data_IF_077355712488
#
_entry.id   IF_077355712488
#
_cell.length_a   1.000
_cell.length_b   1.000
_cell.length_c   1.000
_cell.angle_alpha   90.00
_cell.angle_beta   90.00
_cell.angle_gamma   90.00
#
_symmetry.space_group_name_H-M   'P 1'
#
loop_
_entity.id
_entity.type
_entity.pdbx_description
1 polymer ?
#
# COMPACT_ATOMS: atom_id res chain seq x y z
N UNK A 1 -17.72 2.35 4.32
CA UNK A 1 -17.35 1.23 4.41
C UNK A 1 -16.36 0.78 5.16
N UNK A 2 -16.51 -0.43 5.95
CA UNK A 2 -15.88 -0.93 6.63
C UNK A 2 -14.03 -1.68 5.85
N UNK A 3 -13.43 -1.10 6.41
CA UNK A 3 -12.17 -1.64 5.65
C UNK A 3 -11.68 -3.07 5.59
N UNK A 4 -11.54 -3.90 4.54
CA UNK A 4 -11.46 -5.16 4.39
C UNK A 4 -10.03 -5.40 3.71
N UNK A 5 -9.35 -6.60 4.02
CA UNK A 5 -7.98 -6.92 2.90
C UNK A 5 -7.89 -8.20 2.49
N UNK A 6 -7.51 -8.19 1.63
CA UNK A 6 -7.02 -9.41 0.31
C UNK A 6 -5.44 -10.12 0.51
N UNK A 7 -4.98 -10.89 0.47
CA UNK A 7 -3.59 -10.88 0.09
C UNK A 7 -3.64 -12.15 -0.85
N UNK A 8 -3.10 -11.84 -1.86
CA UNK A 8 -2.51 -12.85 -2.99
C UNK A 8 -1.25 -12.87 -3.16
N UNK A 9 -0.57 -13.50 -4.07
CA UNK A 9 1.02 -14.18 -4.33
C UNK A 9 0.69 -13.47 -5.66
N UNK A 10 1.84 -12.77 -6.23
CA UNK A 10 2.12 -12.29 -8.07
C UNK A 10 3.41 -12.27 -8.38
N UNK A 11 4.19 -13.27 -8.85
CA UNK A 11 5.16 -13.60 -9.37
C UNK A 11 6.07 -13.27 -7.97
N UNK A 12 7.41 -12.57 -7.88
CA UNK A 12 7.60 -12.58 -6.91
C UNK A 12 7.12 -11.49 -5.87
N UNK A 13 6.32 -11.11 -5.59
CA UNK A 13 5.55 -9.93 -5.00
C UNK A 13 3.95 -10.61 -3.96
N UNK A 14 3.81 -9.84 -3.05
CA UNK A 14 2.63 -10.10 -2.51
C UNK A 14 1.87 -9.14 -2.32
N UNK A 15 1.03 -9.35 -3.02
CA UNK A 15 -0.74 -7.59 -3.30
C UNK A 15 -1.64 -7.87 -2.13
N UNK A 16 -1.36 -6.93 -1.44
CA UNK A 16 -2.92 -6.73 -0.17
C UNK A 16 -3.52 -5.82 -1.12
N UNK A 17 -4.94 -6.27 -1.56
CA UNK A 17 -5.79 -5.80 -1.86
C UNK A 17 -6.75 -4.90 -0.63
N UNK A 18 -6.54 -3.61 -0.99
CA UNK A 18 -7.39 -2.96 0.10
C UNK A 18 -8.83 -2.49 0.01
N UNK A 19 -9.98 -2.52 0.68
CA UNK A 19 -11.08 -2.11 0.09
C UNK A 19 -11.79 -1.29 1.26
N UNK A 20 -12.40 -0.48 0.99
CA UNK A 20 -13.13 0.33 1.69
C UNK A 20 -12.60 1.75 2.07
N UNK A 21 -13.17 2.01 3.82
CA UNK A 21 -12.08 3.23 3.96
C UNK A 21 -11.01 3.05 4.92
N UNK A 22 -10.01 3.70 4.02
CA UNK A 22 -8.67 3.48 4.98
C UNK A 22 -8.67 5.35 5.95
N UNK A 23 -9.33 4.81 7.04
CA UNK A 23 -9.37 5.93 7.98
C UNK A 23 -9.24 5.22 9.65
N UNK A 24 -9.56 6.47 10.12
CA UNK A 24 -8.89 6.04 11.66
C UNK A 24 -9.30 4.29 12.25
N UNK A 25 -11.02 4.15 12.02
CA UNK A 25 -11.06 3.09 12.26
C UNK A 25 -10.17 1.56 11.39
N UNK A 26 -10.20 1.87 10.35
CA UNK A 26 -9.78 0.68 9.56
C UNK A 26 -8.41 0.55 9.16
N UNK A 27 -7.50 1.94 9.92
CA UNK A 27 -6.13 1.72 9.37
C UNK A 27 -4.99 0.32 10.44
N UNK A 28 -5.31 0.12 11.61
CA UNK A 28 -5.29 -0.88 12.51
C UNK A 28 -5.25 -2.31 11.72
N UNK A 29 -6.35 -2.40 10.89
CA UNK A 29 -6.31 -3.47 10.41
C UNK A 29 -5.61 -3.45 8.92
N UNK A 30 -5.43 -3.03 8.38
CA UNK A 30 -4.22 -2.33 7.22
C UNK A 30 -2.82 -2.82 8.07
N UNK A 31 -1.96 -2.04 9.21
CA UNK A 31 -0.69 -2.36 9.74
C UNK A 31 -1.12 -4.18 10.36
N UNK A 32 -2.13 -4.18 10.92
CA UNK A 32 -2.16 -5.97 10.96
C UNK A 32 -1.66 -6.66 9.59
N UNK A 33 -2.13 -6.54 8.55
CA UNK A 33 -1.65 -7.16 7.62
C UNK A 33 -0.52 -7.00 7.01
N UNK A 34 0.00 -5.67 6.80
CA UNK A 34 1.46 -5.40 6.92
C UNK A 34 2.49 -6.26 7.66
N UNK A 35 2.13 -5.90 9.00
CA UNK A 35 3.01 -6.46 10.51
C UNK A 35 3.07 -7.96 9.84
N UNK A 36 2.24 -8.70 9.48
CA UNK A 36 2.40 -9.98 9.48
C UNK A 36 2.99 -10.15 8.45
N UNK A 37 2.92 -9.77 6.88
CA UNK A 37 3.95 -9.85 5.91
C UNK A 37 5.65 -10.00 6.22
N UNK A 38 5.84 -8.85 7.52
CA UNK A 38 7.03 -8.78 7.71
C UNK A 38 7.96 -10.15 8.23
N UNK A 39 6.71 -10.60 9.21
CA UNK A 39 7.09 -12.29 9.65
C UNK A 39 7.26 -13.32 8.36
N UNK A 40 7.16 -12.66 7.44
CA UNK A 40 7.32 -13.86 6.25
C UNK A 40 8.55 -13.57 5.39
N UNK A 41 9.08 -14.12 4.62
CA UNK A 41 10.10 -13.85 3.59
C UNK A 41 10.00 -12.84 2.13
N UNK A 42 8.78 -12.22 2.52
CA UNK A 42 8.36 -11.28 1.60
C UNK A 42 8.85 -9.92 1.22
N UNK A 43 9.80 -9.78 0.32
CA UNK A 43 10.56 -9.17 -0.20
C UNK A 43 9.86 -7.94 -1.36
N UNK A 44 8.64 -7.69 -1.60
CA UNK A 44 7.94 -6.81 -2.54
C UNK A 44 6.89 -6.85 -1.81
N UNK A 45 6.27 -6.16 -1.24
CA UNK A 45 4.66 -6.04 -1.12
C UNK A 45 4.01 -4.73 -1.74
N UNK A 46 2.86 -4.91 -2.51
CA UNK A 46 2.00 -4.16 -3.15
C UNK A 46 1.06 -3.76 -2.30
N UNK A 47 0.53 -2.34 -2.20
CA UNK A 47 -0.58 -2.18 -1.55
C UNK A 47 -1.43 -1.66 -2.68
N UNK A 48 -2.23 -2.11 -2.91
CA UNK A 48 -3.22 -2.05 -3.98
C UNK A 48 -4.81 -1.16 -3.66
N UNK A 49 -4.81 0.12 -3.99
CA UNK A 49 -5.39 1.28 -3.30
C UNK A 49 -6.72 1.40 -4.40
N UNK A 50 -6.93 0.52 -5.28
CA UNK A 50 -7.44 0.76 -6.01
C UNK A 50 -9.46 0.68 -5.79
N UNK A 51 -9.77 -0.16 -4.79
CA UNK A 51 -10.93 -0.18 -4.35
C UNK A 51 -10.46 0.50 -2.73
N UNK A 52 -9.73 1.84 -2.29
CA UNK A 52 -10.53 1.88 -1.21
C UNK A 52 -11.19 3.49 -2.14
N UNK A 53 -11.87 3.85 -0.83
CA UNK A 53 -13.29 4.68 -1.36
C UNK A 53 -13.03 6.12 -0.75
N UNK A 54 -12.19 5.81 0.26
CA UNK A 54 -12.08 7.36 1.49
C UNK A 54 -10.50 6.48 2.34
N UNK A 55 -9.83 8.11 2.76
CA UNK A 55 -8.57 8.21 3.03
C UNK A 55 -8.24 9.18 4.05
N UNK A 56 -8.30 9.32 5.19
CA UNK A 56 -7.77 10.57 5.78
C UNK A 56 -5.93 10.44 6.30
N UNK A 57 -6.08 11.07 6.80
CA UNK A 57 -4.53 11.09 7.52
C UNK A 57 -4.07 10.03 8.54
N UNK A 58 -4.93 9.30 8.93
CA UNK A 58 -4.36 8.20 10.13
C UNK A 58 -4.03 6.99 8.78
N UNK A 59 -4.81 6.82 8.01
CA UNK A 59 -4.59 6.31 6.87
C UNK A 59 -3.65 6.33 6.31
N UNK A 60 -3.67 7.51 5.36
CA UNK A 60 -2.08 7.73 5.43
C UNK A 60 -0.72 7.48 6.06
N UNK A 61 -1.01 7.68 7.32
CA UNK A 61 -0.34 7.28 7.94
C UNK A 61 0.53 5.87 8.22
N UNK A 62 -0.32 4.98 8.25
CA UNK A 62 -0.41 3.79 8.14
C UNK A 62 0.86 3.08 6.89
N UNK A 63 0.23 4.22 6.00
CA UNK A 63 0.58 3.29 4.55
C UNK A 63 2.16 3.91 4.40
N UNK A 64 2.45 5.26 5.46
CA UNK A 64 3.97 5.72 5.48
C UNK A 64 4.65 4.65 6.48
N UNK A 65 4.03 4.68 7.35
CA UNK A 65 4.85 3.83 8.47
C UNK A 65 5.23 2.39 7.89
N UNK A 66 4.07 1.81 6.81
CA UNK A 66 4.40 0.95 6.13
C UNK A 66 5.71 0.70 5.15
N UNK A 67 5.69 1.78 4.46
CA UNK A 67 7.47 1.78 3.44
C UNK A 67 8.35 1.63 4.92
N UNK A 68 8.15 2.58 6.17
CA UNK A 68 9.56 2.42 6.96
C UNK A 68 9.57 1.30 7.18
N UNK A 69 8.35 0.07 8.13
CA UNK A 69 8.94 -1.13 8.47
C UNK A 69 9.37 -1.68 6.94
N UNK A 70 8.67 -1.87 5.96
CA UNK A 70 9.70 -2.62 5.20
C UNK A 70 10.66 -2.50 4.83
N UNK A 71 11.42 -1.26 5.05
CA UNK A 71 12.74 -0.82 4.43
C UNK A 71 13.49 -1.68 6.11
N UNK A 72 13.00 -1.27 7.03
CA UNK A 72 13.84 -2.07 7.66
C UNK A 72 14.00 -3.73 8.16
N UNK A 73 12.80 -3.64 6.90
CA UNK A 73 12.73 -5.57 7.03
C UNK A 73 13.64 -5.66 5.29
N UNK A 74 14.59 -4.39 5.08
CA UNK A 74 14.88 -5.54 3.95
C UNK A 74 13.98 -5.58 2.86
N UNK A 75 12.87 -4.56 2.95
CA UNK A 75 11.46 -5.06 1.66
C UNK A 75 11.63 -3.88 1.18
N UNK A 76 10.56 -4.09 -0.07
CA UNK A 76 10.21 -3.01 -0.79
C UNK A 76 8.80 -2.84 -0.72
N UNK A 77 8.02 -1.72 -1.25
CA UNK A 77 6.71 -1.30 -0.37
C UNK A 77 6.59 -0.46 -2.26
N UNK A 78 5.15 -0.99 -2.95
CA UNK A 78 4.95 -0.19 -4.01
C UNK A 78 3.32 -0.17 -3.91
N UNK A 79 2.36 0.97 -4.64
CA UNK A 79 1.30 1.39 -4.35
C UNK A 79 0.98 1.73 -5.55
N UNK A 80 -0.33 0.90 -5.65
CA UNK A 80 -1.14 1.14 -6.79
C UNK A 80 -2.25 1.93 -6.43
N UNK A 81 -2.64 3.18 -7.16
CA UNK A 81 -3.30 4.02 -6.49
C UNK A 81 -4.44 4.59 -7.80
N UNK A 82 -5.11 4.37 -8.60
CA UNK A 82 -4.93 4.73 -9.92
C UNK A 82 -6.35 6.02 -9.67
N UNK A 83 -7.03 5.66 -8.78
CA UNK A 83 -8.18 6.88 -8.60
C UNK A 83 -7.58 8.17 -8.57
N UNK A 84 -7.94 8.95 -9.17
CA UNK A 84 -7.45 10.47 -8.75
C UNK A 84 -7.81 11.09 -7.31
N UNK A 85 -9.11 11.35 -7.24
CA UNK A 85 -9.35 11.31 -5.70
C UNK A 85 -8.63 11.11 -4.59
N UNK A 86 -8.28 9.70 -4.51
CA UNK A 86 -7.08 9.45 -3.64
C UNK A 86 -5.92 9.78 -3.74
N UNK A 87 -4.91 9.75 -5.08
CA UNK A 87 -3.79 9.88 -5.18
C UNK A 87 -3.55 11.45 -5.34
N UNK A 88 -4.68 12.72 -5.36
CA UNK A 88 -4.79 14.22 -4.53
C UNK A 88 -4.17 13.92 -3.73
N UNK A 89 -4.63 13.14 -2.36
CA UNK A 89 -4.85 12.96 -0.93
C UNK A 89 -2.91 12.84 -0.42
N UNK A 90 -2.67 11.86 -1.50
CA UNK A 90 -1.30 11.68 -1.38
C UNK A 90 -0.46 12.99 -2.08
N UNK A 91 -0.55 13.62 -2.61
CA UNK A 91 0.13 15.30 -3.76
C UNK A 91 -0.29 15.88 -2.73
N UNK A 92 -1.48 16.94 -2.00
CA UNK A 92 -1.74 17.31 -0.87
C UNK A 92 -1.01 17.42 0.23
N UNK A 93 0.01 16.28 0.38
CA UNK A 93 0.26 15.80 1.52
C UNK A 93 2.18 15.54 0.84
N UNK A 94 2.14 15.85 0.11
CA UNK A 94 3.64 15.17 -0.84
C UNK A 94 4.13 14.06 -0.85
N UNK A 95 3.64 13.31 -0.57
CA UNK A 95 3.43 11.71 -0.54
C UNK A 95 4.17 11.33 -1.86
N UNK A 96 3.62 11.97 -2.96
CA UNK A 96 3.66 11.54 -4.23
C UNK A 96 5.40 11.25 -4.78
N UNK A 97 5.96 12.29 -3.88
CA UNK A 97 7.41 11.96 -3.69
C UNK A 97 8.21 11.28 -3.20
N UNK A 98 7.54 9.92 -2.55
CA UNK A 98 7.84 9.20 -1.29
C UNK A 98 7.65 8.01 -2.07
N UNK A 99 6.19 8.32 -2.35
CA UNK A 99 5.75 7.01 -3.36
C UNK A 99 5.69 7.06 -4.81
N UNK A 100 5.84 6.36 -5.59
CA UNK A 100 5.62 5.99 -7.31
C UNK A 100 4.20 5.46 -7.05
N UNK A 101 3.47 6.36 -7.46
CA UNK A 101 1.61 5.77 -7.13
C UNK A 101 1.85 5.23 -8.69
N UNK A 102 1.46 3.57 -8.86
CA UNK A 102 1.33 3.10 -9.99
C UNK A 102 -0.09 3.20 -10.44
N UNK A 103 -0.59 2.73 -11.88
CA UNK A 103 -1.59 2.58 -12.15
C UNK A 103 -2.46 1.46 -11.95
N UNK A 104 -1.87 0.36 -12.21
CA UNK A 104 -1.93 -1.07 -12.14
C UNK A 104 -0.82 -2.07 -11.02
N UNK A 105 -1.77 -2.82 -10.84
CA UNK A 105 -0.60 -3.95 -10.07
C UNK A 105 0.18 -4.74 -10.81
N UNK A 106 0.41 -4.66 -12.13
CA UNK A 106 1.14 -4.99 -13.21
C UNK A 106 2.41 -3.90 -13.32
N UNK A 107 1.80 -2.89 -13.42
CA UNK A 107 3.09 -1.77 -13.04
C UNK A 107 3.60 -1.67 -11.75
N UNK A 108 3.80 -1.90 -10.46
CA UNK A 108 4.20 -1.74 -9.73
C UNK A 108 4.65 -3.32 -9.49
N UNK A 109 4.51 -4.41 -9.82
CA UNK A 109 5.41 -5.77 -9.60
C UNK A 109 6.40 -5.35 -10.96
N UNK A 110 6.11 -4.74 -11.94
CA UNK A 110 7.38 -4.68 -13.44
C UNK A 110 7.94 -3.26 -12.17
N UNK A 111 8.04 -2.34 -11.48
CA UNK A 111 8.68 -1.07 -11.56
C UNK A 111 10.14 -2.06 -10.50
N UNK A 112 10.11 -3.05 -9.83
CA UNK A 112 10.97 -3.41 -9.06
C UNK A 112 12.19 -4.07 -9.53
N UNK A 113 11.97 -4.52 -10.80
CA UNK A 113 12.86 -4.58 -12.18
C UNK A 113 14.06 -4.37 -12.64
N UNK A 114 13.80 -2.46 -12.69
CA UNK A 114 13.95 -1.24 -13.41
C UNK A 114 15.11 -0.76 -12.69
N UNK A 115 14.95 -1.08 -11.15
CA UNK A 115 16.15 -0.85 -10.18
C UNK A 115 17.58 -1.50 -10.39
#
# INVERSE_FOLDING_TARGET
>A
MQLDVHRYPRDNCVVLVVLGDLDLAGAPRLRQSVVAETATDTRHLVLDLTAVDFIDSTGLGVVVGSLRRLRAHDAELSVVCPEQRIRRVFEMCDLDRVFTLHATVADAVADRESV
#
